data_IF_130596718716
#
_entry.id   IF_130596718716
#
_cell.length_a   1.000
_cell.length_b   1.000
_cell.length_c   1.000
_cell.angle_alpha   90.00
_cell.angle_beta   90.00
_cell.angle_gamma   90.00
#
_symmetry.space_group_name_H-M   'P 1'
#
loop_
_entity.id
_entity.type
_entity.pdbx_description
1 polymer ?
#
# COMPACT_ATOMS: atom_id res chain seq x y z
N UNK A 1 -1.53 -53.81 21.75
CA UNK A 1 -0.93 -52.30 20.47
C UNK A 1 -2.01 -51.73 20.19
N UNK A 2 -2.82 -52.07 19.81
CA UNK A 2 -3.80 -50.81 19.39
C UNK A 2 -4.25 -49.77 20.12
N UNK A 3 -4.59 -50.16 21.57
CA UNK A 3 -5.13 -49.45 22.85
C UNK A 3 -4.42 -48.35 23.38
N UNK A 4 -2.39 -49.07 23.42
CA UNK A 4 -1.79 -48.16 23.53
C UNK A 4 -1.91 -46.62 22.55
N UNK A 5 -1.61 -46.95 21.10
CA UNK A 5 -1.46 -46.16 20.15
C UNK A 5 -3.03 -44.97 20.25
N UNK A 6 -3.98 -45.16 21.10
CA UNK A 6 -5.09 -44.33 21.12
C UNK A 6 -4.45 -43.73 22.07
N UNK A 7 -4.10 -44.39 23.36
CA UNK A 7 -3.54 -43.53 24.48
C UNK A 7 -2.65 -42.53 24.26
N UNK A 8 -1.36 -42.72 23.40
CA UNK A 8 -0.49 -42.04 22.89
C UNK A 8 -1.23 -41.07 22.16
N UNK A 9 -1.86 -40.85 21.17
CA UNK A 9 -2.58 -39.74 20.98
C UNK A 9 -3.42 -39.12 21.64
N UNK A 10 -4.09 -39.43 22.27
CA UNK A 10 -5.24 -38.58 23.39
C UNK A 10 -4.20 -38.14 24.26
N UNK A 11 -2.77 -38.30 24.72
CA UNK A 11 -2.26 -37.78 25.51
C UNK A 11 -1.65 -36.50 24.62
N UNK A 12 -1.29 -36.97 23.86
CA UNK A 12 -0.25 -35.94 22.34
C UNK A 12 -1.30 -34.51 21.76
N UNK A 13 -2.79 -35.38 21.74
CA UNK A 13 -3.91 -34.18 21.26
C UNK A 13 -3.89 -33.64 22.45
N UNK A 14 -3.98 -33.58 23.84
CA UNK A 14 -4.06 -33.09 25.02
C UNK A 14 -2.99 -31.73 25.42
N UNK A 15 -1.88 -32.63 25.02
CA UNK A 15 -0.34 -31.81 25.14
C UNK A 15 -0.39 -30.73 24.02
N UNK A 16 -0.91 -30.98 22.89
CA UNK A 16 -1.03 -30.02 21.96
C UNK A 16 -2.07 -28.63 22.14
N UNK A 17 -3.42 -29.19 22.71
CA UNK A 17 -4.15 -28.16 23.34
C UNK A 17 -3.88 -27.16 24.24
N UNK A 18 -2.85 -28.08 25.51
CA UNK A 18 -2.88 -27.32 26.51
C UNK A 18 -1.61 -26.26 26.33
N UNK A 19 -0.90 -26.45 25.19
CA UNK A 19 0.24 -25.61 24.41
C UNK A 19 0.08 -24.36 23.66
N UNK A 20 -1.24 -24.65 22.70
CA UNK A 20 -1.91 -23.56 22.06
C UNK A 20 -2.50 -22.88 23.27
N UNK A 21 -3.64 -23.38 24.21
CA UNK A 21 -3.96 -22.45 25.48
C UNK A 21 -3.29 -21.60 26.14
N UNK A 22 -2.17 -22.31 26.49
CA UNK A 22 -1.15 -21.62 26.92
C UNK A 22 -0.35 -20.45 26.01
N UNK A 23 0.00 -20.85 24.70
CA UNK A 23 0.64 -20.04 24.05
C UNK A 23 -0.66 -18.62 24.21
N UNK A 24 -1.79 -19.14 23.33
CA UNK A 24 -3.08 -18.00 23.39
C UNK A 24 -2.98 -16.79 24.57
N UNK A 25 -3.11 -17.76 25.90
CA UNK A 25 -3.29 -16.99 27.14
C UNK A 25 -2.06 -16.15 27.63
N UNK A 26 -0.67 -16.80 26.56
CA UNK A 26 0.31 -16.12 26.65
C UNK A 26 0.27 -14.45 25.82
N UNK A 27 -0.47 -14.74 24.83
CA UNK A 27 -0.46 -13.86 24.18
C UNK A 27 -1.66 -12.94 24.25
N UNK A 28 -2.68 -13.25 25.13
CA UNK A 28 -3.64 -12.04 25.18
C UNK A 28 -2.92 -11.63 26.66
N UNK A 29 -2.37 -12.08 27.38
CA UNK A 29 -1.62 -11.36 28.20
C UNK A 29 -0.59 -10.58 28.33
N UNK A 30 -0.28 -10.56 27.09
CA UNK A 30 1.10 -9.73 26.82
C UNK A 30 0.68 -8.67 25.40
N UNK A 31 -0.85 -8.47 25.58
CA UNK A 31 -0.92 -7.59 24.41
C UNK A 31 -0.54 -6.30 25.22
N UNK A 32 -0.15 -5.32 24.09
CA UNK A 32 0.64 -3.80 24.37
C UNK A 32 -1.19 -3.04 24.98
N UNK A 33 -0.96 -2.53 25.87
CA UNK A 33 -1.97 -1.25 26.49
C UNK A 33 -2.50 -0.28 24.82
N UNK A 34 -3.83 -0.61 24.18
CA UNK A 34 -4.43 0.10 23.58
C UNK A 34 -3.70 1.81 23.21
N UNK A 35 -3.01 1.59 21.91
CA UNK A 35 -1.90 2.95 21.99
C UNK A 35 -2.94 4.21 21.04
N UNK A 36 -3.56 5.32 21.52
CA UNK A 36 -4.00 6.63 20.74
C UNK A 36 -3.22 6.86 19.49
N UNK A 37 -4.21 6.92 18.21
CA UNK A 37 -3.58 7.54 17.07
C UNK A 37 -2.90 8.93 17.43
N UNK A 38 -1.73 9.39 16.74
CA UNK A 38 -0.81 10.30 16.32
C UNK A 38 -1.96 11.03 15.03
N UNK A 39 -2.21 12.31 15.53
CA UNK A 39 -3.40 13.38 14.33
C UNK A 39 -1.95 13.35 13.47
N UNK A 40 -1.91 13.73 12.63
CA UNK A 40 -1.04 14.15 11.41
C UNK A 40 -1.13 15.89 11.55
N UNK A 41 0.36 16.61 12.17
CA UNK A 41 0.13 17.29 12.52
C UNK A 41 0.26 17.90 10.97
N UNK A 42 -0.66 19.02 9.87
CA UNK A 42 -0.86 19.53 9.33
C UNK A 42 -0.55 21.09 9.19
N UNK A 43 0.50 21.54 8.53
CA UNK A 43 0.67 23.29 9.18
C UNK A 43 -0.20 23.96 8.34
N UNK A 44 -0.52 24.78 8.98
CA UNK A 44 -1.36 25.71 8.43
C UNK A 44 -0.74 26.71 7.73
N UNK A 45 -1.04 26.69 5.67
CA UNK A 45 -0.42 27.16 5.18
C UNK A 45 -1.67 28.45 4.88
N UNK A 46 -1.58 29.89 4.43
CA UNK A 46 -1.96 30.70 3.69
C UNK A 46 -2.18 30.69 2.43
N UNK A 47 -1.15 30.25 1.72
CA UNK A 47 -1.65 30.23 0.41
C UNK A 47 -2.17 29.36 -0.35
N UNK A 48 -3.00 29.36 -1.60
CA UNK A 48 -3.46 28.92 -2.37
C UNK A 48 -3.55 27.38 -2.42
N UNK A 49 -4.30 26.89 -2.47
CA UNK A 49 -3.65 25.26 -3.06
C UNK A 49 -3.69 25.34 -4.42
N UNK A 50 -2.29 24.74 -4.56
CA UNK A 50 -1.88 24.64 -6.07
C UNK A 50 -1.59 23.08 -6.38
N UNK A 51 -1.90 22.85 -7.83
CA UNK A 51 -1.73 21.86 -8.47
C UNK A 51 -0.66 21.38 -9.24
N UNK A 52 0.28 20.28 -9.23
CA UNK A 52 2.07 20.66 -10.24
C UNK A 52 1.69 19.15 -10.38
N UNK A 53 2.21 18.33 -11.26
CA UNK A 53 2.19 17.38 -11.95
C UNK A 53 4.10 17.29 -12.61
N UNK A 54 4.72 16.53 -12.23
CA UNK A 54 5.98 16.03 -12.60
C UNK A 54 6.63 14.49 -13.18
N UNK A 55 7.21 13.97 -13.77
CA UNK A 55 7.65 12.75 -13.94
C UNK A 55 9.11 12.11 -13.77
N UNK A 56 8.85 11.77 -12.49
CA UNK A 56 10.02 10.99 -11.90
C UNK A 56 10.81 10.08 -12.45
N UNK A 57 10.54 9.17 -13.42
CA UNK A 57 10.94 8.18 -13.89
C UNK A 57 10.83 8.43 -15.57
N UNK A 58 11.59 8.74 -15.93
CA UNK A 58 12.02 8.96 -17.59
C UNK A 58 12.64 8.44 -18.26
N UNK A 59 12.67 6.93 -17.65
CA UNK A 59 13.55 5.47 -18.58
C UNK A 59 12.69 5.23 -19.24
N UNK A 60 12.70 4.90 -20.73
CA UNK A 60 11.82 4.16 -21.35
C UNK A 60 11.89 2.32 -21.22
N UNK A 61 11.09 1.48 -22.03
CA UNK A 61 11.27 0.40 -22.37
C UNK A 61 11.60 -0.42 -20.87
N UNK A 62 10.52 0.17 -19.75
CA UNK A 62 9.99 -0.19 -18.11
C UNK A 62 9.25 -0.12 -17.77
N UNK A 63 8.54 -0.83 -16.89
CA UNK A 63 7.30 -0.96 -16.19
C UNK A 63 7.50 -0.23 -14.79
N UNK A 64 6.95 0.68 -14.14
CA UNK A 64 6.89 1.13 -13.29
C UNK A 64 5.81 1.41 -12.35
N UNK A 65 5.53 0.76 -11.17
CA UNK A 65 4.35 0.27 -10.44
C UNK A 65 4.75 0.62 -8.79
N UNK A 66 3.02 1.41 -8.45
CA UNK A 66 3.27 1.14 -6.61
C UNK A 66 3.68 2.27 -5.89
N UNK A 67 4.03 3.25 -6.69
CA UNK A 67 4.45 4.18 -6.31
C UNK A 67 3.94 4.86 -4.91
N UNK A 68 4.68 5.36 -4.00
CA UNK A 68 4.68 5.94 -2.41
C UNK A 68 5.86 6.64 -2.71
N UNK A 69 5.53 7.89 -1.35
CA UNK A 69 5.98 9.13 -1.07
C UNK A 69 6.11 9.17 0.23
N UNK A 70 7.33 10.37 0.80
CA UNK A 70 7.47 10.89 1.88
C UNK A 70 7.82 12.01 2.14
N UNK A 71 7.85 13.11 2.56
CA UNK A 71 8.73 13.62 3.48
C UNK A 71 9.72 13.69 4.58
N UNK A 72 10.51 14.40 3.60
CA UNK A 72 12.16 14.52 4.52
C UNK A 72 12.26 15.53 5.19
N UNK A 73 13.22 15.69 6.16
CA UNK A 73 13.16 16.54 7.64
C UNK A 73 13.38 18.01 6.63
N UNK A 74 13.88 18.13 5.86
CA UNK A 74 14.22 19.36 5.11
C UNK A 74 13.25 20.04 4.32
N UNK A 75 11.98 19.18 3.86
CA UNK A 75 11.16 19.59 3.24
C UNK A 75 11.24 19.00 1.85
N UNK A 76 12.13 18.59 1.26
CA UNK A 76 11.87 17.55 -0.14
C UNK A 76 11.18 16.39 0.31
N UNK A 77 10.46 15.96 -0.89
CA UNK A 77 9.76 14.66 -1.10
C UNK A 77 10.62 14.05 -1.76
N UNK A 78 10.77 12.19 -0.90
CA UNK A 78 11.47 11.04 -1.46
C UNK A 78 9.89 10.16 -1.86
N UNK A 79 9.83 9.67 -3.49
CA UNK A 79 9.21 8.65 -3.40
C UNK A 79 10.38 7.51 -3.68
N UNK A 80 9.04 6.16 -4.25
CA UNK A 80 9.52 5.31 -3.98
C UNK A 80 8.60 4.35 -4.83
N UNK A 81 9.26 3.42 -5.87
CA UNK A 81 8.51 2.40 -7.25
C UNK A 81 9.03 1.40 -6.93
N UNK A 82 8.61 0.20 -7.66
CA UNK A 82 9.43 -0.69 -7.92
C UNK A 82 9.41 -0.39 -9.76
N UNK A 83 10.84 -0.88 -10.37
CA UNK A 83 10.33 -0.48 -11.82
C UNK A 83 11.56 -1.78 -12.50
N UNK A 84 11.07 -2.34 -13.75
CA UNK A 84 11.76 -3.46 -14.25
C UNK A 84 11.06 -3.66 -15.53
N UNK A 85 11.33 -4.52 -16.50
CA UNK A 85 11.11 -4.93 -17.64
C UNK A 85 9.21 -5.12 -17.85
N UNK A 86 8.92 -5.77 -16.91
CA UNK A 86 7.17 -5.94 -16.32
C UNK A 86 7.19 -6.22 -15.16
N UNK A 87 5.97 -6.30 -14.53
CA UNK A 87 5.85 -6.26 -13.26
C UNK A 87 6.15 -7.92 -12.85
N UNK A 88 6.99 -7.76 -11.98
CA UNK A 88 7.37 -9.26 -10.87
C UNK A 88 8.27 -9.95 -12.22
N UNK A 89 9.13 -9.13 -12.66
CA UNK A 89 10.25 -9.62 -13.58
C UNK A 89 11.51 -9.44 -12.54
N UNK A 90 12.32 -10.62 -12.67
CA UNK A 90 13.85 -10.79 -12.23
C UNK A 90 14.79 -9.78 -12.24
N UNK A 91 14.69 -8.72 -13.21
CA UNK A 91 15.32 -7.47 -13.11
C UNK A 91 14.61 -6.48 -12.71
N UNK A 92 13.50 -6.40 -11.26
CA UNK A 92 12.55 -5.77 -10.87
C UNK A 92 13.26 -5.23 -9.51
N UNK A 93 13.90 -3.94 -9.53
CA UNK A 93 13.90 -3.50 -8.40
C UNK A 93 13.40 -2.43 -7.88
N UNK A 94 13.52 -1.95 -6.41
CA UNK A 94 12.66 -0.63 -5.93
C UNK A 94 13.77 0.48 -5.90
N UNK A 95 13.30 1.45 -6.94
CA UNK A 95 13.70 2.82 -7.03
C UNK A 95 13.29 3.84 -6.17
N UNK A 96 14.29 4.83 -5.86
CA UNK A 96 13.85 6.36 -5.26
C UNK A 96 14.37 7.12 -5.83
N UNK A 97 13.96 8.50 -6.05
CA UNK A 97 14.33 9.92 -6.59
C UNK A 97 13.68 10.98 -5.24
N UNK A 98 14.34 11.84 -5.20
CA UNK A 98 13.93 12.94 -4.16
C UNK A 98 13.10 14.33 -5.28
N UNK A 99 12.01 15.18 -5.18
CA UNK A 99 11.87 16.06 -5.63
C UNK A 99 12.33 17.39 -4.59
N UNK A 100 13.16 18.17 -5.01
CA UNK A 100 13.78 19.52 -4.47
C UNK A 100 12.81 20.41 -4.20
N UNK A 101 11.29 20.43 -4.56
CA UNK A 101 10.29 21.31 -4.95
C UNK A 101 10.11 22.18 -6.00
N UNK A 102 10.84 21.83 -7.15
CA UNK A 102 10.86 22.11 -8.80
C UNK A 102 10.93 20.81 -10.00
N UNK A 103 12.20 19.81 -9.08
CA UNK A 103 12.49 18.80 -10.34
C UNK A 103 12.91 17.61 -9.30
N UNK A 104 12.75 16.42 -10.22
CA UNK A 104 13.06 15.47 -9.18
C UNK A 104 14.82 15.08 -9.79
N UNK A 105 15.65 14.78 -8.89
CA UNK A 105 16.38 14.19 -8.62
C UNK A 105 16.78 12.59 -9.42
N UNK A 106 18.11 12.19 -10.27
CA UNK A 106 18.16 11.36 -11.01
C UNK A 106 17.68 9.89 -9.47
N UNK A 107 16.78 9.34 -10.59
CA UNK A 107 16.34 7.83 -9.46
C UNK A 107 17.18 6.60 -9.61
N UNK A 108 17.53 5.67 -8.85
CA UNK A 108 18.64 5.13 -8.17
C UNK A 108 17.78 3.79 -7.43
N UNK A 109 18.52 2.68 -7.61
CA UNK A 109 18.07 1.24 -7.28
C UNK A 109 18.36 1.06 -5.14
N UNK A 110 17.76 1.16 -4.95
CA UNK A 110 17.76 1.20 -3.55
C UNK A 110 17.90 -0.33 -3.07
N UNK A 111 17.11 -1.17 -3.51
CA UNK A 111 17.64 -2.94 -3.36
C UNK A 111 16.86 -3.31 -4.47
N UNK A 112 17.48 -4.33 -5.15
CA UNK A 112 17.22 -5.43 -5.89
C UNK A 112 16.56 -7.22 -5.37
N UNK A 113 16.73 -7.73 -6.15
CA UNK A 113 16.28 -8.83 -6.04
C UNK A 113 17.22 -10.01 -5.72
N UNK A 114 18.11 -10.00 -6.29
CA UNK A 114 19.55 -10.44 -5.60
C UNK A 114 20.17 -10.22 -4.36
N UNK A 115 19.76 -8.90 -3.64
CA UNK A 115 20.26 -8.47 -2.58
C UNK A 115 19.32 -8.93 -1.34
N UNK A 116 18.26 -8.54 -1.68
CA UNK A 116 17.03 -9.06 -0.72
C UNK A 116 17.39 -10.71 -0.55
N UNK A 117 17.57 -11.66 -1.81
CA UNK A 117 17.52 -12.81 -1.51
C UNK A 117 18.64 -13.64 -0.76
N UNK A 118 20.07 -12.67 -0.66
CA UNK A 118 21.14 -12.71 0.18
C UNK A 118 20.82 -12.61 1.32
N UNK A 119 20.33 -11.33 1.66
CA UNK A 119 20.27 -10.88 2.92
C UNK A 119 19.27 -11.97 3.72
N UNK A 120 18.15 -12.16 3.16
CA UNK A 120 17.24 -13.07 3.65
C UNK A 120 17.70 -14.24 3.99
N UNK A 121 18.22 -14.95 3.47
CA UNK A 121 18.87 -16.31 2.93
C UNK A 121 17.75 -17.28 2.56
N UNK A 122 17.17 -16.50 1.64
CA UNK A 122 15.97 -16.95 0.79
C UNK A 122 15.74 -16.96 -0.74
N UNK A 123 15.00 -17.41 -0.98
CA UNK A 123 14.99 -17.30 -2.31
C UNK A 123 13.44 -16.61 -2.62
N UNK A 124 13.75 -15.96 -3.59
CA UNK A 124 13.13 -14.13 -3.92
C UNK A 124 12.87 -14.43 -5.26
N UNK A 125 11.53 -14.10 -6.00
CA UNK A 125 11.22 -14.49 -6.68
C UNK A 125 11.04 -12.79 -7.81
N UNK A 126 10.46 -12.26 -6.43
CA UNK A 126 9.30 -10.74 -6.89
C UNK A 126 9.61 -10.03 -5.92
N UNK A 127 10.05 -8.55 -6.13
CA UNK A 127 9.88 -7.69 -5.13
C UNK A 127 8.45 -6.67 -5.77
N UNK A 128 7.87 -6.10 -4.61
CA UNK A 128 6.36 -4.95 -4.83
C UNK A 128 6.23 -4.37 -4.13
N UNK A 129 5.58 -3.29 -3.92
CA UNK A 129 4.51 -2.18 -3.04
C UNK A 129 5.36 -1.30 -2.02
N UNK A 130 6.71 -0.82 -2.50
CA UNK A 130 7.58 -0.26 -1.45
C UNK A 130 6.62 1.00 -0.73
N UNK A 131 6.98 0.88 0.33
CA UNK A 131 5.65 1.84 1.49
C UNK A 131 6.97 2.01 2.46
N UNK A 132 7.09 3.62 2.22
CA UNK A 132 8.15 4.22 2.88
C UNK A 132 7.04 4.53 5.09
N UNK A 133 8.09 4.49 5.69
CA UNK A 133 7.28 5.12 6.78
C UNK A 133 8.48 5.46 8.41
N UNK A 134 7.93 6.98 8.73
CA UNK A 134 9.13 7.64 9.51
C UNK A 134 8.46 7.28 10.92
N UNK A 135 9.48 6.58 11.60
CA UNK A 135 9.31 6.08 12.77
C UNK A 135 9.51 7.51 13.88
N UNK A 136 9.21 7.18 15.41
CA UNK A 136 9.12 8.30 16.21
C UNK A 136 10.79 8.80 16.58
N UNK A 137 11.54 7.86 16.27
CA UNK A 137 13.13 8.22 16.75
C UNK A 137 13.89 9.28 15.25
N UNK A 138 13.12 9.70 14.21
CA UNK A 138 13.31 9.66 13.10
C UNK A 138 13.52 9.25 11.90
N UNK A 139 13.71 7.85 12.61
CA UNK A 139 14.58 7.29 11.11
C UNK A 139 13.30 6.66 10.20
N UNK A 140 13.43 6.54 9.28
CA UNK A 140 13.38 6.17 7.88
C UNK A 140 13.12 4.40 8.04
N UNK A 141 11.73 3.73 7.90
CA UNK A 141 11.48 2.74 7.43
C UNK A 141 10.85 2.38 6.03
N UNK A 142 11.37 1.25 5.05
CA UNK A 142 10.73 1.14 3.80
C UNK A 142 10.09 -0.34 3.91
N UNK A 143 9.43 -0.41 3.77
CA UNK A 143 8.59 -1.62 3.99
C UNK A 143 8.39 -1.88 2.66
N UNK A 144 8.43 -3.81 2.24
CA UNK A 144 8.24 -3.96 0.56
C UNK A 144 7.62 -5.60 0.59
N UNK A 145 7.21 -6.06 -0.40
CA UNK A 145 6.63 -7.13 -0.77
C UNK A 145 7.80 -7.92 -1.18
N UNK A 146 7.58 -8.98 -1.02
CA UNK A 146 8.95 -10.14 -1.23
C UNK A 146 7.60 -11.35 -1.53
N UNK A 147 8.16 -12.17 -2.74
CA UNK A 147 7.86 -13.13 -2.89
C UNK A 147 8.69 -14.34 -3.39
N UNK A 148 8.27 -15.60 -2.66
CA UNK A 148 8.94 -16.90 -3.44
C UNK A 148 8.47 -17.75 -3.75
N UNK A 149 7.10 -18.23 -3.16
CA UNK A 149 6.57 -19.05 -4.30
C UNK A 149 4.87 -18.40 -4.72
N UNK A 150 4.21 -19.03 -5.47
CA UNK A 150 3.10 -18.97 -6.57
C UNK A 150 3.37 -16.93 -7.07
N UNK A 151 1.91 -16.84 -6.69
CA UNK A 151 1.44 -15.59 -7.16
C UNK A 151 1.83 -14.54 -5.93
N UNK A 152 1.38 -12.68 -5.71
CA UNK A 152 0.96 -12.23 -4.90
C UNK A 152 0.53 -12.93 -3.66
N UNK A 153 -0.35 -13.81 -3.82
CA UNK A 153 -0.97 -14.91 -2.61
C UNK A 153 0.11 -15.37 -1.74
N UNK A 154 1.23 -15.36 -2.34
CA UNK A 154 2.52 -16.22 -1.47
C UNK A 154 3.34 -14.86 -0.99
N UNK A 155 2.87 -14.06 -0.53
CA UNK A 155 4.07 -12.83 -0.21
C UNK A 155 4.10 -12.77 1.01
N UNK A 156 5.23 -12.24 1.63
CA UNK A 156 5.72 -11.49 2.59
C UNK A 156 5.79 -9.96 2.83
N UNK A 157 6.17 -9.67 3.86
CA UNK A 157 6.53 -8.08 4.22
C UNK A 157 7.88 -8.02 4.53
N UNK A 158 9.06 -7.26 4.02
CA UNK A 158 10.59 -7.32 4.46
C UNK A 158 10.36 -5.37 4.03
N UNK A 159 11.53 -5.06 5.28
CA UNK A 159 11.70 -4.13 6.00
C UNK A 159 13.34 -3.63 6.05
N UNK A 160 13.61 -2.86 5.84
CA UNK A 160 14.45 -1.91 6.24
C UNK A 160 14.85 -0.56 7.09
N UNK A 161 15.58 -0.02 7.61
CA UNK A 161 15.68 1.13 8.05
C UNK A 161 16.71 1.76 7.66
N UNK A 162 16.59 3.19 7.51
CA UNK A 162 17.89 4.65 7.10
C UNK A 162 17.52 5.22 8.50
N UNK A 163 18.85 5.79 8.72
CA UNK A 163 19.12 7.02 9.34
C UNK A 163 19.40 7.95 8.99
N UNK A 164 19.96 8.14 7.73
CA UNK A 164 20.12 9.52 6.66
C UNK A 164 19.13 9.67 5.77
N UNK A 165 17.71 10.17 6.43
CA UNK A 165 17.06 10.10 5.07
C UNK A 165 17.16 9.24 3.66
N UNK A 166 16.84 8.55 4.26
CA UNK A 166 17.02 6.53 2.83
C UNK A 166 18.23 7.32 1.89
N UNK A 167 19.58 8.03 2.12
CA UNK A 167 20.51 7.61 1.40
C UNK A 167 21.28 6.40 1.64
N UNK A 168 21.37 5.61 2.97
CA UNK A 168 21.76 4.14 2.85
C UNK A 168 20.72 3.46 3.54
N UNK A 169 20.78 2.14 3.48
CA UNK A 169 19.66 1.35 4.41
C UNK A 169 20.74 0.38 5.04
N UNK A 170 19.89 -0.46 6.13
CA UNK A 170 20.32 -1.25 6.51
C UNK A 170 19.75 -2.76 5.40
N UNK A 171 20.64 -4.44 6.61
CA UNK A 171 19.97 -5.66 5.51
C UNK A 171 18.51 -5.50 6.02
N UNK A 172 17.71 -6.64 5.03
CA UNK A 172 16.54 -6.36 4.52
C UNK A 172 16.45 -7.41 5.53
N UNK A 173 15.36 -7.41 6.63
CA UNK A 173 14.35 -8.04 7.47
C UNK A 173 13.25 -8.89 7.13
N UNK A 174 13.23 -9.63 7.44
CA UNK A 174 11.66 -10.18 7.01
C UNK A 174 10.78 -10.14 8.33
N UNK A 175 9.02 -9.54 8.16
CA UNK A 175 8.50 -9.43 9.07
C UNK A 175 7.94 -10.57 8.90
N UNK A 176 7.43 -11.21 10.57
CA UNK A 176 6.74 -12.49 10.50
C UNK A 176 5.48 -12.06 11.52
N UNK A 177 4.11 -11.97 10.15
CA UNK A 177 2.87 -11.88 10.26
C UNK A 177 2.40 -12.76 10.57
N UNK A 178 2.58 -14.30 10.63
CA UNK A 178 1.94 -15.41 10.83
C UNK A 178 2.72 -16.50 11.60
N UNK A 179 2.54 -17.49 12.50
CA UNK A 179 3.27 -18.31 13.10
C UNK A 179 2.95 -19.45 12.21
N UNK A 180 2.38 -19.28 11.10
CA UNK A 180 2.34 -20.45 9.95
C UNK A 180 2.38 -20.27 9.07
N UNK A 181 3.69 -20.66 8.23
CA UNK A 181 4.08 -20.38 6.83
C UNK A 181 3.94 -18.85 6.06
N UNK A 182 4.07 -18.01 7.14
CA UNK A 182 3.96 -16.53 7.11
C UNK A 182 4.15 -15.98 5.39
N UNK A 183 2.94 -15.97 4.84
CA UNK A 183 2.83 -15.63 3.08
C UNK A 183 1.10 -15.19 3.69
N UNK A 184 1.22 -14.61 2.02
CA UNK A 184 0.13 -13.82 1.36
C UNK A 184 0.01 -11.94 2.03
N UNK A 185 1.33 -11.63 3.14
CA UNK A 185 0.83 -10.59 3.78
C UNK A 185 1.26 -9.07 2.33
N UNK A 186 0.22 -8.58 2.20
CA UNK A 186 1.14 -7.68 1.27
C UNK A 186 0.86 -6.21 2.15
N UNK A 187 1.42 -4.82 1.70
CA UNK A 187 0.90 -3.90 1.92
C UNK A 187 0.71 -2.66 0.43
N UNK A 188 0.12 -1.77 1.14
CA UNK A 188 -0.03 -0.80 0.27
C UNK A 188 -0.30 0.81 0.58
N UNK A 189 -1.06 0.65 1.72
CA UNK A 189 -1.73 1.70 2.43
C UNK A 189 -0.53 2.49 2.74
N UNK A 190 -0.73 3.18 3.55
CA UNK A 190 0.19 4.94 4.08
C UNK A 190 0.15 4.13 5.32
N UNK A 191 1.26 4.04 6.28
CA UNK A 191 1.58 4.04 7.53
C UNK A 191 1.25 4.57 8.24
N UNK A 192 0.62 4.80 9.27
CA UNK A 192 0.37 6.09 10.29
C UNK A 192 1.11 5.17 11.98
N UNK A 193 0.93 6.77 12.55
CA UNK A 193 1.77 6.61 13.51
C UNK A 193 0.79 6.80 14.90
N UNK A 194 1.08 5.96 16.03
CA UNK A 194 0.54 5.79 17.34
C UNK A 194 1.07 6.94 18.37
N UNK A 195 0.84 7.47 19.38
CA UNK A 195 0.89 8.32 20.38
C UNK A 195 2.04 7.96 21.14
N UNK A 196 2.26 6.32 21.18
CA UNK A 196 3.25 5.83 22.23
C UNK A 196 4.42 5.64 21.08
N UNK A 197 4.38 5.96 20.17
CA UNK A 197 5.67 6.01 19.33
C UNK A 197 5.65 4.95 18.48
N UNK A 198 4.55 4.00 18.31
CA UNK A 198 4.61 3.08 17.25
C UNK A 198 3.90 3.12 16.12
N UNK A 199 4.13 2.11 15.35
CA UNK A 199 3.52 1.99 14.31
C UNK A 199 2.35 1.49 13.40
N UNK A 200 1.49 2.16 13.34
CA UNK A 200 0.55 1.04 12.56
C UNK A 200 0.89 1.21 11.13
N UNK A 201 0.97 0.01 10.81
CA UNK A 201 0.62 -0.83 9.23
C UNK A 201 -0.41 -1.29 8.49
N UNK A 202 -1.03 -1.07 7.83
CA UNK A 202 -2.18 -1.39 6.70
C UNK A 202 -1.59 -2.32 5.93
N UNK A 203 -2.08 -3.69 5.98
CA UNK A 203 -1.72 -5.02 5.21
C UNK A 203 -2.94 -5.24 4.71
N UNK A 204 -2.99 -6.51 3.69
CA UNK A 204 -3.62 -7.06 3.40
C UNK A 204 -3.60 -8.71 2.77
N UNK A 205 -4.65 -9.71 3.10
CA UNK A 205 -4.29 -10.84 2.86
C UNK A 205 -4.98 -11.73 1.53
N UNK A 206 -4.59 -12.83 0.71
CA UNK A 206 -5.30 -12.99 -0.87
C UNK A 206 -5.20 -14.62 -0.78
N UNK A 207 -4.53 -15.09 0.36
CA UNK A 207 -4.58 -16.64 0.17
C UNK A 207 -5.58 -17.06 0.90
N UNK A 208 -6.76 -17.89 0.43
CA UNK A 208 -8.20 -18.14 1.00
C UNK A 208 -9.25 -17.44 1.18
N UNK A 209 -8.77 -16.50 0.83
CA UNK A 209 -9.68 -14.90 1.40
C UNK A 209 -8.82 -13.77 0.97
N UNK A 210 -9.44 -12.82 0.54
CA UNK A 210 -9.24 -11.39 0.67
C UNK A 210 -9.71 -10.29 0.98
N UNK A 211 -8.25 -9.90 2.47
CA UNK A 211 -9.39 -9.33 3.30
C UNK A 211 -8.25 -8.17 3.88
N UNK A 212 -8.44 -7.00 4.28
CA UNK A 212 -7.75 -5.65 5.14
C UNK A 212 -7.70 -6.41 6.07
N UNK A 213 -6.09 -6.38 6.88
CA UNK A 213 -5.71 -5.90 8.08
C UNK A 213 -4.87 -5.30 8.89
N UNK A 214 -3.95 -5.24 10.22
CA UNK A 214 -3.70 -3.94 10.12
C UNK A 214 -2.44 -4.69 11.32
N UNK A 215 -1.49 -4.42 11.39
CA UNK A 215 -0.26 -4.46 11.85
C UNK A 215 0.20 -3.43 13.01
N UNK A 216 0.43 -3.77 14.10
CA UNK A 216 0.89 -2.89 15.45
C UNK A 216 2.24 -3.31 15.20
N UNK A 217 3.27 -2.44 14.75
CA UNK A 217 4.74 -2.33 15.02
C UNK A 217 5.53 -1.99 16.20
N UNK A 218 6.23 -2.28 16.90
CA UNK A 218 7.18 -1.67 18.03
C UNK A 218 8.49 -1.01 16.70
N UNK A 219 8.66 0.65 18.07
CA UNK A 219 9.54 1.29 17.43
C UNK A 219 10.85 0.52 16.79
N UNK A 220 11.57 -0.65 17.23
CA UNK A 220 12.37 -1.34 16.34
C UNK A 220 12.00 -2.58 15.39
N UNK A 221 9.98 -1.95 14.87
CA UNK A 221 10.26 -2.98 13.65
C UNK A 221 9.70 -4.24 14.08
N UNK A 222 9.31 -4.59 15.42
CA UNK A 222 8.96 -6.26 15.37
C UNK A 222 7.31 -5.98 15.51
N UNK A 223 6.44 -7.12 15.19
CA UNK A 223 5.55 -6.83 15.04
C UNK A 223 4.73 -7.48 16.58
N UNK A 224 3.91 -6.19 16.79
CA UNK A 224 3.33 -6.40 18.51
C UNK A 224 1.75 -7.47 17.98
N UNK A 225 1.08 -6.47 17.09
CA UNK A 225 -0.25 -7.51 17.30
C UNK A 225 -0.38 -7.20 15.72
N UNK A 226 -1.45 -8.13 15.30
CA UNK A 226 -1.97 -8.14 14.10
C UNK A 226 -3.80 -8.13 14.36
N UNK A 227 -4.27 -7.57 13.89
CA UNK A 227 -5.44 -7.56 13.76
C UNK A 227 -6.25 -7.61 12.09
N UNK A 228 -7.40 -7.84 11.80
CA UNK A 228 -8.40 -7.97 11.25
C UNK A 228 -9.57 -6.88 11.27
N UNK A 229 -9.47 -6.05 9.90
CA UNK A 229 -9.97 -5.27 9.42
C UNK A 229 -11.71 -5.12 9.17
N UNK A 230 -11.84 -5.86 8.81
CA UNK A 230 -13.57 -6.70 7.98
C UNK A 230 -13.67 -8.20 8.22
N UNK A 231 -14.46 -8.30 8.37
CA UNK A 231 -15.56 -9.74 8.42
C UNK A 231 -15.43 -10.07 6.88
N UNK A 232 -15.30 -9.84 6.08
CA UNK A 232 -15.52 -9.30 4.80
C UNK A 232 -14.56 -10.32 4.21
N UNK A 233 -14.87 -10.65 2.79
CA UNK A 233 -13.57 -11.03 2.05
C UNK A 233 -13.28 -10.75 1.13
N UNK A 234 -14.05 -9.38 0.57
CA UNK A 234 -13.54 -8.87 -1.12
C UNK A 234 -12.61 -7.12 -0.62
N UNK A 235 -12.63 -6.60 0.77
CA UNK A 235 -11.82 -5.64 0.91
C UNK A 235 -9.79 -5.87 1.00
N UNK A 236 -9.57 -5.52 0.16
CA UNK A 236 -7.85 -5.23 0.30
C UNK A 236 -7.59 -3.71 0.16
N UNK A 237 -6.15 -3.61 0.23
CA UNK A 237 -5.42 -2.59 0.27
C UNK A 237 -5.94 -1.00 1.44
N UNK A 238 -6.05 -1.61 2.77
CA UNK A 238 -6.86 -0.56 3.54
C UNK A 238 -5.98 0.82 3.40
N UNK A 239 -6.61 1.96 3.14
CA UNK A 239 -6.02 3.17 3.82
C UNK A 239 -6.64 3.41 5.12
N UNK A 240 -5.66 4.20 6.18
CA UNK A 240 -6.29 4.61 7.37
C UNK A 240 -6.27 5.97 7.13
N UNK A 241 -7.73 6.71 7.69
CA UNK A 241 -8.04 8.41 8.22
C UNK A 241 -7.99 8.34 8.94
N UNK A 242 -7.24 8.89 9.65
CA UNK A 242 -6.87 9.08 11.37
C UNK A 242 -7.55 10.64 11.36
N UNK A 243 -9.03 10.72 12.30
CA UNK A 243 -9.92 12.06 12.27
C UNK A 243 -9.38 12.87 13.23
N UNK A 244 -9.51 12.10 14.22
CA UNK A 244 -8.48 12.08 15.81
C UNK A 244 -8.19 11.21 16.21
N UNK A 245 -7.68 11.08 17.48
CA UNK A 245 -7.11 10.15 18.60
C UNK A 245 -7.93 8.75 18.76
N UNK A 246 -8.75 8.91 18.61
CA UNK A 246 -9.68 7.72 18.80
C UNK A 246 -10.60 7.05 17.32
N UNK A 247 -10.91 8.30 16.85
CA UNK A 247 -11.71 7.82 15.64
C UNK A 247 -10.78 7.97 13.89
N UNK A 248 -11.27 6.76 13.52
CA UNK A 248 -10.34 6.40 12.07
C UNK A 248 -11.39 5.82 11.28
N UNK A 249 -11.74 6.42 9.67
CA UNK A 249 -12.54 5.76 8.61
C UNK A 249 -11.25 4.79 7.80
N UNK A 250 -11.17 3.48 7.72
CA UNK A 250 -10.75 2.69 6.55
C UNK A 250 -11.79 2.57 5.77
N UNK A 251 -10.66 2.94 4.48
CA UNK A 251 -11.03 2.31 2.84
C UNK A 251 -10.43 1.71 2.45
N UNK A 252 -11.11 0.44 1.50
CA UNK A 252 -10.39 -0.56 1.37
C UNK A 252 -10.84 -0.63 -0.43
N UNK A 253 -10.13 -1.40 -1.41
CA UNK A 253 -10.22 -1.63 -2.82
C UNK A 253 -10.83 -2.94 -2.84
N UNK A 254 -12.17 -2.77 -3.91
CA UNK A 254 -13.03 -4.15 -3.85
C UNK A 254 -12.83 -4.79 -5.07
N UNK A 255 -12.67 -6.20 -4.69
CA UNK A 255 -12.22 -6.93 -5.65
C UNK A 255 -13.09 -8.04 -6.18
N UNK A 256 -14.61 -8.06 -5.56
CA UNK A 256 -15.91 -8.65 -5.79
C UNK A 256 -16.74 -8.54 -7.18
N UNK A 257 -17.49 -8.82 -7.23
CA UNK A 257 -18.48 -8.64 -8.40
C UNK A 257 -19.25 -7.29 -8.55
N UNK A 258 -19.89 -6.49 -9.37
CA UNK A 258 -20.57 -5.16 -9.36
C UNK A 258 -21.67 -5.42 -8.83
N UNK A 259 -22.00 -4.60 -8.42
CA UNK A 259 -21.46 -2.70 -8.66
C UNK A 259 -20.56 -2.98 -7.30
N UNK A 260 -18.97 -2.81 -8.33
CA UNK A 260 -17.85 -2.83 -6.98
C UNK A 260 -17.85 -1.38 -6.75
N UNK A 261 -17.86 -1.13 -5.10
CA UNK A 261 -17.79 -0.26 -4.28
C UNK A 261 -16.94 -0.22 -3.44
N UNK A 262 -16.42 1.09 -3.20
CA UNK A 262 -15.33 1.30 -1.90
C UNK A 262 -16.25 0.55 -0.88
N UNK A 263 -15.30 -0.37 -0.14
CA UNK A 263 -15.63 -0.78 0.92
C UNK A 263 -15.07 -0.08 2.23
N UNK A 264 -15.77 -0.07 3.16
CA UNK A 264 -15.35 0.77 4.24
C UNK A 264 -15.70 0.18 5.96
N UNK A 265 -14.72 0.67 6.68
CA UNK A 265 -14.92 0.13 8.25
C UNK A 265 -14.27 1.52 9.22
N UNK A 266 -15.14 1.53 10.55
CA UNK A 266 -14.64 2.99 10.70
C UNK A 266 -14.16 2.20 12.30
N UNK A 267 -13.68 3.00 13.43
CA UNK A 267 -13.37 2.55 14.70
C UNK A 267 -13.64 4.16 15.25
N UNK A 268 -14.19 4.04 16.69
CA UNK A 268 -13.85 5.08 17.49
C UNK A 268 -13.66 5.09 18.56
N UNK A 269 -12.55 3.91 18.79
CA UNK A 269 -11.88 3.64 19.93
C UNK A 269 -10.21 3.29 19.57
N UNK A 270 -9.83 4.02 18.77
CA UNK A 270 -7.85 4.09 18.43
C UNK A 270 -7.86 2.61 17.08
N UNK A 271 -8.52 2.15 17.43
CA UNK A 271 -8.33 0.51 16.50
C UNK A 271 -8.80 -0.89 16.92
N UNK A 272 -9.19 -0.67 18.46
CA UNK A 272 -9.64 -1.89 19.35
C UNK A 272 -10.08 -2.39 18.56
N UNK A 273 -11.67 -1.97 18.25
CA UNK A 273 -13.09 -2.36 17.40
C UNK A 273 -12.96 -1.90 16.13
N UNK A 274 -13.58 -2.46 15.40
CA UNK A 274 -13.80 -2.18 13.92
C UNK A 274 -15.21 -2.32 13.82
N UNK A 275 -16.23 -1.29 13.28
CA UNK A 275 -17.74 -2.15 12.56
C UNK A 275 -17.83 -3.16 11.32
N UNK A 276 -18.55 -3.68 12.01
CA UNK A 276 -19.10 -4.84 11.56
C UNK A 276 -20.51 -5.14 11.24
N UNK A 277 -21.00 -5.33 10.03
CA UNK A 277 -20.27 -5.95 9.26
C UNK A 277 -19.66 -4.46 7.89
N UNK A 278 -18.44 -4.44 7.47
CA UNK A 278 -18.02 -2.89 6.48
C UNK A 278 -19.37 -2.92 6.00
N UNK A 279 -19.20 -1.44 5.78
CA UNK A 279 -20.02 -0.92 4.66
C UNK A 279 -19.79 -1.10 3.23
N UNK A 280 -20.80 -0.97 2.08
CA UNK A 280 -20.21 -0.37 1.13
C UNK A 280 -20.64 0.69 0.26
N UNK A 281 -19.61 2.00 0.56
CA UNK A 281 -20.20 3.06 0.34
C UNK A 281 -20.64 3.65 -1.37
N UNK A 282 -20.88 4.67 -1.19
CA UNK A 282 -21.62 5.37 -3.00
C UNK A 282 -20.19 5.55 -3.51
N UNK A 283 -18.78 5.79 -3.41
CA UNK A 283 -17.87 5.60 -4.53
C UNK A 283 -17.54 4.00 -4.88
N UNK A 284 -17.60 4.72 -6.36
CA UNK A 284 -17.02 3.22 -7.56
C UNK A 284 -16.02 3.32 -7.54
N UNK A 285 -15.56 1.87 -7.52
CA UNK A 285 -14.27 1.34 -7.09
C UNK A 285 -13.94 -0.07 -8.23
N UNK A 286 -13.34 0.40 -9.61
CA UNK A 286 -13.35 -0.40 -10.83
C UNK A 286 -12.05 -1.33 -10.34
N UNK A 287 -11.79 -1.91 -8.98
CA UNK A 287 -11.11 -2.70 -8.74
C UNK A 287 -9.60 -1.79 -8.53
N UNK A 288 -9.55 -0.62 -8.12
CA UNK A 288 -8.45 0.55 -8.27
C UNK A 288 -8.09 0.32 -7.07
N UNK A 289 -6.88 0.94 -6.93
CA UNK A 289 -5.81 1.22 -5.56
C UNK A 289 -6.79 2.69 -4.82
N UNK A 290 -6.54 2.88 -3.56
CA UNK A 290 -7.25 4.47 -3.38
C UNK A 290 -6.38 4.94 -2.94
N UNK A 291 -5.94 6.40 -2.80
CA UNK A 291 -4.87 6.97 -1.73
C UNK A 291 -5.69 8.03 -0.67
N UNK A 292 -5.66 8.37 0.26
CA UNK A 292 -6.43 9.35 0.70
C UNK A 292 -5.53 10.44 2.08
N UNK A 293 -6.40 11.30 2.67
CA UNK A 293 -5.41 11.76 3.86
C UNK A 293 -6.62 12.44 4.29
N UNK A 294 -6.76 12.32 5.98
CA UNK A 294 -7.71 13.42 7.35
C UNK A 294 -7.16 14.74 7.10
N UNK A 295 -8.35 15.85 6.88
CA UNK A 295 -7.32 17.23 6.95
C UNK A 295 -7.55 17.81 8.53
N UNK A 296 -7.02 18.45 9.26
CA UNK A 296 -7.23 19.13 10.67
C UNK A 296 -8.67 19.42 10.54
N UNK A 297 -9.17 20.11 9.65
CA UNK A 297 -10.48 20.87 10.24
C UNK A 297 -11.88 19.41 9.61
N UNK A 298 -11.19 18.00 9.93
CA UNK A 298 -12.47 16.77 9.63
C UNK A 298 -12.90 16.16 8.83
N UNK A 299 -12.26 17.24 7.07
CA UNK A 299 -12.36 17.18 6.01
C UNK A 299 -11.63 15.80 5.81
N UNK A 300 -12.08 14.69 4.80
CA UNK A 300 -11.52 13.97 4.12
C UNK A 300 -11.20 14.03 2.57
N UNK A 301 -10.25 13.72 2.21
CA UNK A 301 -9.43 13.68 0.72
C UNK A 301 -9.28 12.18 0.01
N UNK A 302 -10.09 12.10 -0.62
CA UNK A 302 -9.42 10.64 -1.32
C UNK A 302 -9.13 11.11 -3.02
N UNK A 303 -8.31 10.51 -3.45
CA UNK A 303 -8.09 10.49 -4.91
C UNK A 303 -8.22 8.94 -5.25
N UNK A 304 -9.04 8.17 -6.19
CA UNK A 304 -9.70 7.36 -6.76
C UNK A 304 -10.28 7.23 -8.01
N UNK A 305 -10.00 5.99 -8.74
CA UNK A 305 -10.59 5.69 -10.14
C UNK A 305 -12.10 5.82 -10.03
N UNK A 306 -13.06 6.89 -10.19
CA UNK A 306 -14.07 6.82 -9.34
C UNK A 306 -15.28 6.78 -10.98
N UNK A 307 -15.27 5.47 -11.47
CA UNK A 307 -15.90 4.61 -12.99
C UNK A 307 -16.44 3.38 -12.11
N UNK A 308 -17.69 3.13 -12.68
CA UNK A 308 -18.16 1.60 -12.72
C UNK A 308 -17.30 0.87 -13.62
N UNK A 309 -16.63 1.21 -14.69
CA UNK A 309 -15.73 -0.14 -14.89
C UNK A 309 -14.32 1.19 -15.64
N UNK A 310 -13.17 0.17 -15.72
CA UNK A 310 -11.62 0.94 -16.22
C UNK A 310 -11.22 2.01 -14.92
N UNK A 311 -9.86 2.24 -15.29
CA UNK A 311 -8.79 2.77 -14.44
C UNK A 311 -8.39 4.13 -15.32
N UNK A 312 -9.04 4.25 -16.23
CA UNK A 312 -8.47 5.41 -16.62
C UNK A 312 -9.16 6.64 -16.73
N UNK A 313 -9.43 7.17 -15.45
CA UNK A 313 -9.91 8.51 -14.81
C UNK A 313 -9.59 8.06 -13.35
N UNK A 314 -9.10 9.94 -13.27
CA UNK A 314 -8.41 9.81 -11.44
C UNK A 314 -9.11 10.82 -10.93
N UNK A 315 -10.07 10.91 -10.07
CA UNK A 315 -10.97 11.80 -9.64
C UNK A 315 -10.28 11.99 -7.94
N UNK A 316 -10.32 13.76 -7.50
CA UNK A 316 -10.07 13.85 -6.24
C UNK A 316 -11.57 14.08 -5.69
N UNK A 317 -11.92 13.33 -4.60
CA UNK A 317 -13.19 14.00 -4.15
C UNK A 317 -12.98 14.28 -2.57
N UNK A 318 -13.88 14.73 -1.95
CA UNK A 318 -13.76 15.21 -0.83
C UNK A 318 -14.91 14.23 0.09
N UNK A 319 -15.33 14.82 1.54
CA UNK A 319 -16.13 13.99 2.57
C UNK A 319 -15.95 14.89 3.28
N UNK A 320 -17.05 15.23 4.24
CA UNK A 320 -17.20 16.50 5.11
C UNK A 320 -18.10 15.78 6.10
N UNK A 321 -18.24 14.40 6.26
CA UNK A 321 -18.95 13.77 7.05
C UNK A 321 -18.58 12.25 7.41
N UNK A 322 -17.12 12.25 7.66
CA UNK A 322 -16.29 10.48 7.92
C UNK A 322 -16.83 9.21 7.09
N UNK A 323 -16.78 10.05 5.40
CA UNK A 323 -16.91 9.25 4.16
C UNK A 323 -18.75 8.85 4.06
N UNK A 324 -19.53 9.29 4.68
CA UNK A 324 -20.68 8.92 4.29
C UNK A 324 -21.33 9.35 2.83
N UNK A 325 -20.73 10.67 2.48
CA UNK A 325 -21.37 11.03 1.44
C UNK A 325 -19.99 11.63 0.74
N UNK A 326 -19.88 11.99 -0.33
CA UNK A 326 -18.36 12.23 -1.48
C UNK A 326 -18.69 13.60 -2.41
N UNK A 327 -18.36 14.48 -2.74
CA UNK A 327 -18.03 15.19 -3.67
C UNK A 327 -16.68 15.36 -4.05
N UNK A 328 -17.12 15.19 -5.66
CA UNK A 328 -15.90 15.28 -6.38
C UNK A 328 -15.64 16.97 -6.65
N UNK A 329 -14.56 17.29 -6.20
CA UNK A 329 -14.17 18.76 -6.57
C UNK A 329 -12.82 18.95 -7.93
N UNK A 330 -12.28 17.60 -8.19
CA UNK A 330 -11.71 18.01 -9.52
C UNK A 330 -11.18 16.55 -9.62
N UNK A 331 -10.88 16.76 -11.56
CA UNK A 331 -10.25 15.85 -12.52
C UNK A 331 -8.87 15.49 -12.68
N UNK A 332 -8.00 15.08 -11.58
CA UNK A 332 -6.84 15.17 -12.27
C UNK A 332 -6.06 14.24 -13.26
N UNK A 333 -6.95 13.15 -13.61
CA UNK A 333 -6.60 12.39 -15.12
C UNK A 333 -7.88 12.50 -15.65
N UNK A 334 -8.15 12.18 -16.88
CA UNK A 334 -9.54 11.98 -17.67
C UNK A 334 -9.11 11.19 -18.93
N UNK A 335 -9.31 10.13 -19.21
CA UNK A 335 -9.12 9.46 -20.38
C UNK A 335 -10.23 9.10 -20.85
N UNK A 336 -11.33 9.04 -20.55
CA UNK A 336 -13.09 8.85 -20.85
C UNK A 336 -12.71 9.33 -22.59
N UNK A 337 -12.28 8.29 -23.52
CA UNK A 337 -13.20 8.74 -24.53
C UNK A 337 -14.13 7.41 -24.84
N UNK A 338 -15.51 7.52 -25.82
CA UNK A 338 -16.37 6.64 -25.77
C UNK A 338 -15.63 5.14 -26.59
N UNK A 339 -15.87 4.24 -25.50
CA UNK A 339 -15.25 2.79 -26.14
C UNK A 339 -13.90 2.10 -25.19
N UNK A 340 -13.33 1.38 -26.27
CA UNK A 340 -12.47 0.40 -25.96
C UNK A 340 -11.17 1.80 -26.20
N UNK A 341 -9.82 1.44 -25.42
CA UNK A 341 -9.13 2.30 -25.47
C UNK A 341 -7.95 1.71 -26.29
N UNK A 342 -8.20 1.58 -27.75
CA UNK A 342 -7.13 1.58 -28.69
C UNK A 342 -5.44 1.30 -28.30
N UNK A 343 -4.70 1.22 -29.07
CA UNK A 343 -3.41 1.25 -29.31
C UNK A 343 -2.96 2.93 -29.44
N UNK A 344 -3.95 3.33 -30.64
CA UNK A 344 -3.52 4.54 -31.47
C UNK A 344 -3.81 5.37 -30.35
N UNK A 345 -5.31 5.47 -29.40
CA UNK A 345 -5.81 6.40 -28.66
C UNK A 345 -4.72 6.48 -27.73
N UNK A 346 -4.43 5.14 -26.83
CA UNK A 346 -3.67 5.22 -25.65
C UNK A 346 -2.27 5.65 -25.92
N UNK A 347 -1.52 5.94 -27.00
CA UNK A 347 -0.26 6.25 -27.73
C UNK A 347 -0.09 7.69 -27.91
N UNK A 348 -1.61 8.40 -28.23
CA UNK A 348 -1.68 9.53 -28.30
C UNK A 348 -1.81 10.08 -26.84
N UNK A 349 -2.77 9.49 -26.49
CA UNK A 349 -2.89 10.19 -24.56
C UNK A 349 -1.70 10.32 -23.95
N UNK A 350 -0.44 9.15 -23.97
CA UNK A 350 0.66 9.10 -23.12
C UNK A 350 1.62 10.06 -23.83
N UNK A 351 1.73 10.36 -25.14
CA UNK A 351 2.11 11.25 -26.02
C UNK A 351 2.54 13.07 -25.36
N UNK A 352 0.75 12.98 -25.28
CA UNK A 352 0.36 14.46 -24.74
C UNK A 352 0.79 14.28 -23.15
N UNK A 353 0.89 13.43 -22.21
CA UNK A 353 0.70 13.38 -21.07
C UNK A 353 2.51 13.61 -20.58
N UNK A 354 3.12 13.06 -21.95
CA UNK A 354 4.57 13.20 -21.71
C UNK A 354 5.35 14.88 -21.33
N UNK A 355 4.24 15.47 -22.94
CA UNK A 355 5.18 16.48 -23.11
C UNK A 355 4.47 17.71 -22.26
N UNK A 356 2.96 17.62 -21.35
CA UNK A 356 2.21 18.61 -21.32
C UNK A 356 3.02 18.51 -19.16
N UNK A 357 3.51 17.63 -18.93
CA UNK A 357 4.12 17.21 -17.28
C UNK A 357 6.05 17.53 -17.17
N UNK A 358 6.74 17.48 -18.92
CA UNK A 358 8.17 17.40 -18.64
C UNK A 358 8.08 17.91 -20.15
N UNK A 359 8.54 19.12 -20.38
CA UNK A 359 8.87 19.99 -21.53
C UNK A 359 9.49 19.33 -22.38
N UNK A 360 11.22 19.08 -21.49
CA UNK A 360 12.45 18.23 -21.73
C UNK A 360 12.26 16.84 -22.25
N UNK A 361 11.52 16.04 -22.46
CA UNK A 361 11.17 15.20 -22.97
C UNK A 361 11.09 15.35 -24.87
N UNK A 362 11.65 14.75 -24.95
CA UNK A 362 12.50 14.83 -26.56
C UNK A 362 11.81 13.80 -26.94
N UNK A 363 11.88 12.52 -26.76
CA UNK A 363 10.95 11.42 -27.82
C UNK A 363 9.87 10.91 -26.64
N UNK A 364 8.55 11.66 -27.09
CA UNK A 364 7.69 11.50 -26.74
C UNK A 364 6.65 9.97 -27.09
N UNK A 365 7.25 9.56 -28.52
CA UNK A 365 6.87 8.67 -28.94
C UNK A 365 7.57 7.55 -28.54
N UNK A 366 8.82 7.47 -28.11
CA UNK A 366 9.21 6.47 -27.12
C UNK A 366 8.82 5.67 -25.67
N UNK A 367 7.86 7.07 -25.18
CA UNK A 367 7.45 6.99 -23.77
C UNK A 367 6.16 6.48 -24.28
N UNK A 368 5.34 6.80 -25.36
CA UNK A 368 3.94 5.85 -25.28
C UNK A 368 4.37 4.55 -26.05
N UNK A 369 5.16 4.47 -26.56
CA UNK A 369 5.56 2.88 -27.61
C UNK A 369 5.96 1.98 -26.15
N UNK A 370 6.72 2.49 -25.09
CA UNK A 370 7.08 1.79 -23.56
C UNK A 370 5.42 1.82 -22.93
N UNK A 371 4.88 2.61 -22.91
CA UNK A 371 3.29 2.39 -22.45
C UNK A 371 3.00 1.58 -22.68
N UNK A 372 2.68 1.43 -23.90
CA UNK A 372 1.81 0.92 -24.87
C UNK A 372 2.57 -0.95 -24.77
N UNK A 373 3.59 -0.86 -24.97
CA UNK A 373 4.18 -2.59 -24.14
C UNK A 373 3.72 -2.97 -22.99
N UNK A 374 3.99 -2.17 -22.04
CA UNK A 374 3.72 -2.54 -20.70
C UNK A 374 1.98 -2.62 -20.58
N UNK A 375 0.83 -2.06 -21.00
CA UNK A 375 -0.35 -1.80 -21.01
C UNK A 375 -1.12 -1.99 -21.89
N UNK A 376 -1.04 -2.86 -23.20
CA UNK A 376 -1.94 -2.94 -24.45
C UNK A 376 -1.90 -4.44 -24.37
N UNK A 377 -2.76 -5.34 -24.73
CA UNK A 377 -2.88 -6.60 -25.05
C UNK A 377 -3.82 -6.94 -26.15
N UNK A 378 -3.32 -7.25 -27.71
CA UNK A 378 -4.25 -7.18 -28.47
C UNK A 378 -4.25 -5.81 -28.44
N UNK A 379 -5.50 -5.59 -29.21
CA UNK A 379 -6.11 -4.16 -29.50
C UNK A 379 -6.85 -3.47 -28.56
N UNK A 380 -6.43 -3.96 -26.86
CA UNK A 380 -7.09 -3.27 -25.74
C UNK A 380 -5.88 -2.68 -24.87
N UNK A 381 -5.98 -1.85 -24.31
CA UNK A 381 -4.98 -1.18 -23.65
C UNK A 381 -5.86 -0.19 -22.23
N UNK A 382 -5.42 -0.51 -20.86
CA UNK A 382 -5.32 -0.18 -19.93
C UNK A 382 -4.85 0.82 -19.01
N UNK A 383 -5.08 1.64 -18.75
CA UNK A 383 -4.53 2.58 -17.46
C UNK A 383 -4.83 1.71 -16.26
N UNK A 384 -3.48 2.38 -15.29
CA UNK A 384 -3.53 2.01 -13.88
C UNK A 384 -3.08 3.15 -12.68
#
# INVERSE_FOLDING_TARGET
>A
MFESDKNLLRLLTLALIMLVAGAAGYKISNRPAPALFQVPVVAQSKSAATLQTYFVSTQQNIATHAASLIELNDGRIRAFWFAGSREGAQDVDIQSAVFDGKQWGAAQSVINREQTQQALSRYVKKLGNPLPARAADGSLWLYYVTVSLGGWAGSSITAMNSHDEGATWSAPQRLITSPFINISTLIKGTPFAYRDGTIGLPIYHEFLGKFGELLHLSQSGEVLDKQRLSSGKLGIQPILLVENDKQATVLMRHTGSRPKRVIATQTDDAGQHWSSPPNKTTLANPDAAIAGVSLPDGRILVTLNNLETGRNALSLLVSEDRGETWQSIYQLEDQQKNGFVSPDSFAQANQQLAKQTEATIADANGYAQSAQRNKCVAQQCDFE
#
